data_IF_666390345954
#
_entry.id   IF_666390345954
#
_cell.length_a   1.000
_cell.length_b   1.000
_cell.length_c   1.000
_cell.angle_alpha   90.00
_cell.angle_beta   90.00
_cell.angle_gamma   90.00
#
_symmetry.space_group_name_H-M   'P 1'
#
loop_
_entity.id
_entity.type
_entity.pdbx_description
1 polymer ?
#
# COMPACT_ATOMS: atom_id res chain seq x y z
N UNK A 1 18.05 12.95 -7.38
CA UNK A 1 16.97 13.25 -6.33
C UNK A 1 18.13 12.49 -5.36
N UNK A 2 18.01 13.12 -4.00
CA UNK A 2 18.83 12.48 -3.29
C UNK A 2 18.37 11.52 -2.25
N UNK A 3 19.24 10.52 -1.57
CA UNK A 3 19.09 8.96 -1.11
C UNK A 3 18.12 8.93 -0.11
N UNK A 4 18.32 10.62 0.38
CA UNK A 4 17.40 10.75 1.49
C UNK A 4 15.50 10.87 1.17
N UNK A 5 16.00 11.82 0.14
CA UNK A 5 14.24 12.12 -0.68
C UNK A 5 13.94 10.42 -1.14
N UNK A 6 14.89 9.51 -1.91
CA UNK A 6 14.50 8.54 -2.16
C UNK A 6 14.18 7.26 -1.35
N UNK A 7 14.70 7.18 -0.04
CA UNK A 7 14.16 6.64 0.67
C UNK A 7 12.89 6.95 1.80
N UNK A 8 12.74 8.39 2.15
CA UNK A 8 11.37 9.08 1.91
C UNK A 8 10.08 8.55 1.23
N UNK A 9 10.26 8.57 -0.13
CA UNK A 9 9.61 8.27 -1.09
C UNK A 9 9.49 6.55 -0.56
N UNK A 10 10.10 5.40 -0.73
CA UNK A 10 9.97 4.32 -0.40
C UNK A 10 9.31 3.71 0.62
N UNK A 11 9.40 4.47 1.55
CA UNK A 11 9.14 4.19 3.24
C UNK A 11 7.35 4.53 3.09
N UNK A 12 6.91 5.97 2.67
CA UNK A 12 5.41 6.08 1.93
C UNK A 12 5.05 5.12 1.34
N UNK A 13 5.08 4.37 -0.05
CA UNK A 13 5.07 4.15 -1.02
C UNK A 13 4.77 2.46 -0.06
N UNK A 14 5.77 1.76 0.77
CA UNK A 14 5.62 1.03 1.75
C UNK A 14 4.32 1.01 2.40
N UNK A 15 4.69 2.16 3.37
CA UNK A 15 3.30 2.31 4.33
C UNK A 15 2.12 2.33 3.75
N UNK A 16 2.10 2.73 2.36
CA UNK A 16 0.46 3.04 2.02
C UNK A 16 0.05 1.56 1.23
N UNK A 17 1.05 0.82 0.74
CA UNK A 17 0.79 -0.96 0.39
C UNK A 17 0.35 -1.42 1.82
N UNK A 18 1.31 -1.20 3.06
CA UNK A 18 0.73 -2.09 4.34
C UNK A 18 -0.49 -1.59 4.66
N UNK A 19 -0.89 -0.39 4.69
CA UNK A 19 -2.12 0.34 5.18
C UNK A 19 -3.37 -0.41 4.60
N UNK A 20 -3.14 -0.21 3.27
CA UNK A 20 -3.85 -0.90 2.03
C UNK A 20 -3.92 -2.33 2.26
N UNK A 21 -3.30 -3.18 3.14
CA UNK A 21 -2.93 -4.79 3.24
C UNK A 21 -4.14 -4.89 4.47
N UNK A 22 -3.80 -4.14 5.32
CA UNK A 22 -4.54 -3.91 6.42
C UNK A 22 -6.05 -3.55 6.24
N UNK A 23 -6.10 -2.77 5.91
CA UNK A 23 -7.50 -2.74 5.22
C UNK A 23 -8.75 -3.73 4.60
N UNK A 24 -7.86 -4.72 3.42
CA UNK A 24 -8.59 -5.83 3.22
C UNK A 24 -8.52 -6.42 3.79
N UNK A 25 -7.51 -7.19 4.86
CA UNK A 25 -7.72 -8.27 5.92
C UNK A 25 -8.59 -7.86 7.13
N UNK A 26 -8.91 -6.06 7.12
CA UNK A 26 -9.84 -5.92 7.67
C UNK A 26 -11.03 -5.11 7.79
N UNK A 27 -11.65 -5.34 6.62
CA UNK A 27 -12.84 -4.48 6.17
C UNK A 27 -13.39 -4.29 7.57
N UNK A 28 -14.40 -3.40 8.16
CA UNK A 28 -15.44 -3.11 8.73
C UNK A 28 -16.66 -3.10 7.84
N UNK A 29 -17.99 -2.93 8.39
CA UNK A 29 -19.00 -2.98 7.49
C UNK A 29 -19.18 -1.47 7.10
N UNK A 30 -18.81 -0.67 8.02
CA UNK A 30 -18.30 1.10 7.60
C UNK A 30 -17.46 1.06 6.52
N UNK A 31 -16.18 0.38 6.25
CA UNK A 31 -15.52 0.89 5.30
C UNK A 31 -15.85 0.08 3.82
N UNK A 32 -16.32 -1.05 3.68
CA UNK A 32 -17.22 -1.21 2.88
C UNK A 32 -18.42 -0.27 2.33
N UNK A 33 -19.40 0.51 2.66
CA UNK A 33 -20.32 1.42 2.84
C UNK A 33 -19.62 2.27 2.63
N UNK A 34 -18.41 2.84 2.70
CA UNK A 34 -18.08 4.06 2.47
C UNK A 34 -17.07 4.03 1.29
N UNK A 35 -16.55 2.61 0.84
CA UNK A 35 -15.65 2.18 -0.58
C UNK A 35 -16.60 2.01 -1.46
N UNK A 36 -17.86 1.49 -1.03
CA UNK A 36 -18.65 1.11 -2.19
C UNK A 36 -19.41 2.37 -3.04
N UNK A 37 -18.72 3.81 -2.60
CA UNK A 37 -19.12 5.12 -2.81
C UNK A 37 -18.27 5.13 -4.47
N UNK A 38 -17.34 4.65 -4.34
CA UNK A 38 -16.54 4.47 -6.05
C UNK A 38 -17.23 3.34 -6.66
N UNK A 39 -17.71 3.76 -8.05
CA UNK A 39 -18.53 2.65 -8.80
C UNK A 39 -17.73 1.71 -8.95
N UNK A 40 -16.48 1.39 -9.36
CA UNK A 40 -15.62 0.21 -9.93
C UNK A 40 -15.35 -0.59 -8.75
N UNK A 41 -15.18 0.46 -7.71
CA UNK A 41 -14.82 -0.84 -6.04
C UNK A 41 -16.62 -1.45 -6.21
N UNK A 42 -17.73 -1.00 -6.34
CA UNK A 42 -19.11 -1.13 -6.03
C UNK A 42 -19.20 -2.55 -6.55
N UNK A 43 -19.06 -2.08 -7.81
CA UNK A 43 -19.22 -3.16 -9.41
C UNK A 43 -18.06 -4.87 -8.76
N UNK A 44 -17.41 -4.31 -8.59
CA UNK A 44 -16.15 -4.99 -7.60
C UNK A 44 -16.82 -6.09 -6.63
N UNK A 45 -17.42 -5.43 -5.71
CA UNK A 45 -17.63 -5.63 -4.54
C UNK A 45 -18.75 -6.80 -4.65
N UNK A 46 -19.77 -6.38 -5.66
CA UNK A 46 -20.86 -6.95 -6.20
C UNK A 46 -20.96 -8.38 -7.22
N UNK A 47 -20.03 -8.33 -7.93
CA UNK A 47 -20.00 -9.02 -8.97
C UNK A 47 -18.21 -10.24 -8.91
N UNK A 48 -17.33 -9.58 -8.36
CA UNK A 48 -16.24 -10.39 -8.59
C UNK A 48 -16.11 -11.13 -7.02
N UNK A 49 -15.83 -10.44 -5.92
CA UNK A 49 -16.22 -10.93 -4.27
C UNK A 49 -17.18 -11.61 -3.93
N UNK A 50 -18.57 -11.53 -4.55
CA UNK A 50 -19.92 -11.94 -4.52
C UNK A 50 -20.18 -11.19 -3.33
N UNK A 51 -19.86 -10.48 -2.54
CA UNK A 51 -20.22 -10.10 -1.36
C UNK A 51 -19.98 -11.36 0.01
N UNK A 52 -19.09 -11.83 -0.44
CA UNK A 52 -18.72 -12.78 0.63
C UNK A 52 -18.69 -12.78 1.85
N UNK A 53 -19.53 -13.58 2.86
CA UNK A 53 -19.64 -13.10 4.17
C UNK A 53 -18.83 -13.28 5.25
N UNK A 54 -17.67 -13.81 4.16
CA UNK A 54 -16.02 -14.35 5.13
C UNK A 54 -15.15 -13.43 5.07
N UNK A 55 -15.84 -12.10 3.79
CA UNK A 55 -14.65 -10.95 3.57
C UNK A 55 -13.99 -11.28 2.42
N UNK A 56 -13.25 -10.29 1.43
CA UNK A 56 -12.42 -10.51 0.44
C UNK A 56 -11.03 -11.12 0.86
N UNK A 57 -10.60 -12.07 0.04
CA UNK A 57 -9.00 -12.90 0.13
C UNK A 57 -8.06 -11.81 -0.46
N UNK A 58 -6.81 -11.38 0.13
CA UNK A 58 -6.01 -10.83 -0.43
C UNK A 58 -5.46 -11.34 -1.58
N UNK A 59 -5.29 -12.51 -2.63
CA UNK A 59 -5.21 -12.70 -3.40
C UNK A 59 -6.68 -12.02 -4.76
N UNK A 60 -7.78 -12.71 -3.96
CA UNK A 60 -8.72 -12.33 -5.05
C UNK A 60 -8.80 -10.55 -5.17
N UNK A 61 -8.47 -9.81 -4.04
CA UNK A 61 -7.97 -8.36 -4.15
C UNK A 61 -7.09 -7.69 -5.23
N UNK A 62 -6.33 -8.59 -4.68
CA UNK A 62 -5.00 -8.42 -5.78
C UNK A 62 -5.32 -8.05 -7.53
N UNK A 63 -5.94 -9.49 -7.69
CA UNK A 63 -6.74 -9.75 -9.11
C UNK A 63 -7.35 -8.24 -8.99
N UNK A 64 -7.94 -8.26 -8.55
CA UNK A 64 -9.03 -7.21 -8.96
C UNK A 64 -8.44 -6.02 -9.54
N UNK A 65 -7.77 -5.66 -8.37
CA UNK A 65 -6.83 -4.33 -8.16
C UNK A 65 -5.88 -4.27 -9.64
N UNK A 66 -5.70 -5.05 -10.06
CA UNK A 66 -4.52 -5.14 -10.95
C UNK A 66 -5.53 -5.11 -12.61
N UNK A 67 -6.95 -6.65 -12.72
CA UNK A 67 -7.05 -6.31 -13.74
C UNK A 67 -8.33 -5.21 -14.11
N UNK A 68 -9.22 -4.68 -12.66
CA UNK A 68 -10.29 -3.77 -12.79
C UNK A 68 -10.23 -2.60 -12.97
N UNK A 69 -9.72 -2.28 -11.53
CA UNK A 69 -9.75 -1.29 -11.05
C UNK A 69 -8.44 0.02 -12.02
N UNK A 70 -8.94 1.20 -11.96
CA UNK A 70 -8.53 2.61 -13.01
C UNK A 70 -7.53 3.00 -12.17
N UNK A 71 -6.66 3.97 -12.28
CA UNK A 71 -5.92 5.21 -11.29
C UNK A 71 -6.26 5.76 -10.16
N UNK A 72 -7.50 5.81 -11.18
CA UNK A 72 -8.29 6.85 -10.62
C UNK A 72 -9.21 5.94 -8.90
N UNK A 73 -9.77 4.89 -9.26
CA UNK A 73 -10.10 3.58 -7.96
C UNK A 73 -9.06 3.61 -7.24
N UNK A 74 -7.53 3.25 -7.63
CA UNK A 74 -6.53 3.01 -6.99
C UNK A 74 -6.00 4.01 -6.03
N UNK A 75 -5.94 5.24 -6.31
CA UNK A 75 -5.91 6.52 -5.45
C UNK A 75 -6.93 6.41 -4.48
N UNK A 76 -8.08 6.69 -4.95
CA UNK A 76 -9.23 6.67 -3.84
C UNK A 76 -8.79 5.22 -2.81
N UNK A 77 -8.81 4.56 -3.31
CA UNK A 77 -8.48 2.95 -2.10
C UNK A 77 -7.00 3.24 -1.57
N UNK A 78 -6.48 3.99 -2.26
CA UNK A 78 -5.07 3.79 -1.21
C UNK A 78 -4.73 5.50 0.00
N UNK A 79 -5.95 6.11 -0.78
CA UNK A 79 -5.91 7.65 0.17
C UNK A 79 -6.63 7.23 1.21
N UNK A 80 -7.71 6.37 1.13
CA UNK A 80 -8.44 5.86 2.15
C UNK A 80 -8.20 4.87 3.31
N UNK A 81 -7.38 3.59 2.60
CA UNK A 81 -6.07 3.04 3.33
C UNK A 81 -5.74 3.86 4.59
N UNK A 82 -4.29 4.67 4.06
CA UNK A 82 -4.13 5.67 4.25
C UNK A 82 -4.78 6.22 5.70
N UNK A 83 -5.74 6.95 5.28
CA UNK A 83 -6.76 7.11 6.73
C UNK A 83 -6.52 6.81 7.84
N UNK A 84 -7.02 5.17 7.00
CA UNK A 84 -7.50 4.40 8.54
C UNK A 84 -6.67 3.68 9.29
N UNK A 85 -5.43 3.34 8.26
CA UNK A 85 -4.12 2.28 8.80
C UNK A 85 -3.26 3.14 8.67
N UNK A 86 -3.06 4.31 7.99
CA UNK A 86 -1.40 4.84 7.73
C UNK A 86 -0.59 4.73 9.18
N UNK A 87 -1.29 5.44 10.20
CA UNK A 87 -0.07 5.68 11.44
C UNK A 87 0.18 4.29 11.96
N UNK A 88 -0.51 3.31 12.15
CA UNK A 88 -0.54 1.78 12.29
C UNK A 88 0.44 1.17 11.20
N UNK A 89 0.53 1.45 10.04
CA UNK A 89 1.19 0.74 9.04
C UNK A 89 2.34 1.40 8.61
N UNK A 90 3.04 2.89 9.43
CA UNK A 90 3.84 3.33 9.75
C UNK A 90 4.56 3.09 10.63
N UNK A 91 4.28 2.76 12.36
CA UNK A 91 4.39 2.40 13.15
C UNK A 91 5.22 1.29 12.91
N UNK A 92 4.49 0.40 12.11
CA UNK A 92 4.90 -1.14 12.17
C UNK A 92 6.64 -1.08 11.35
N UNK A 93 6.40 -0.31 9.95
CA UNK A 93 7.82 -0.16 9.70
C UNK A 93 8.98 0.31 10.29
N UNK A 94 8.72 1.32 11.26
CA UNK A 94 9.93 1.44 11.99
C UNK A 94 10.19 0.86 13.17
N UNK A 95 9.09 0.02 13.50
CA UNK A 95 9.15 -1.22 14.46
C UNK A 95 10.07 -2.37 13.96
N UNK A 96 10.24 -2.07 12.73
CA UNK A 96 10.80 -3.50 12.05
C UNK A 96 12.61 -3.13 11.72
N UNK A 97 13.34 -3.07 12.71
CA UNK A 97 14.48 -3.01 13.36
C UNK A 97 15.40 -3.73 11.87
N UNK A 98 16.07 -2.55 11.67
CA UNK A 98 16.96 -2.76 10.43
C UNK A 98 16.89 -2.49 8.93
N UNK A 99 15.23 -2.48 8.50
CA UNK A 99 14.45 -2.20 7.24
C UNK A 99 15.57 -0.92 6.52
N UNK A 100 15.35 0.08 7.60
CA UNK A 100 16.35 0.94 7.13
C UNK A 100 17.61 1.04 6.17
N UNK A 101 18.55 0.28 7.17
CA UNK A 101 20.00 0.08 7.31
C UNK A 101 19.79 -1.48 5.68
N UNK A 102 19.37 -1.93 5.58
CA UNK A 102 19.52 -3.16 4.65
C UNK A 102 18.70 -2.22 3.11
N UNK A 103 17.37 -1.19 3.70
CA UNK A 103 17.39 -0.68 2.35
C UNK A 103 18.24 0.41 1.84
N UNK A 104 18.69 1.17 2.46
CA UNK A 104 20.32 1.74 2.19
C UNK A 104 21.61 1.13 1.39
N UNK A 105 21.41 -0.49 2.22
CA UNK A 105 22.48 -1.26 1.28
C UNK A 105 22.17 -1.69 -0.39
N UNK A 106 20.79 -1.50 -0.37
CA UNK A 106 20.20 -2.36 -1.49
C UNK A 106 20.34 -0.67 -2.37
N UNK A 107 19.89 0.27 -2.37
CA UNK A 107 20.29 1.52 -2.65
C UNK A 107 21.86 1.64 -2.98
N UNK A 108 22.35 1.30 -2.37
CA UNK A 108 24.01 1.72 -2.69
C UNK A 108 24.28 0.52 -3.39
N UNK A 109 23.91 -0.86 -3.60
CA UNK A 109 24.24 -1.97 -4.61
C UNK A 109 23.46 -1.75 -5.92
N UNK A 110 22.67 -0.93 -6.05
CA UNK A 110 21.94 -0.68 -7.17
C UNK A 110 22.33 0.84 -8.22
N UNK A 111 23.13 1.36 -7.17
CA UNK A 111 23.65 2.90 -7.41
C UNK A 111 25.35 3.09 -6.97
N UNK A 112 26.05 1.90 -7.85
CA UNK A 112 27.14 2.12 -7.06
C UNK A 112 28.45 2.97 -7.04
N UNK A 113 27.37 3.88 -8.23
CA UNK A 113 28.84 5.05 -8.60
C UNK A 113 28.49 6.28 -7.63
N UNK A 114 27.58 6.26 -6.84
CA UNK A 114 27.37 7.47 -5.74
C UNK A 114 28.54 7.32 -4.99
N UNK A 115 29.71 6.31 -4.38
CA UNK A 115 29.78 6.06 -3.70
C UNK A 115 31.18 6.56 -3.35
N UNK A 116 31.77 7.16 -4.32
CA UNK A 116 33.09 7.84 -4.47
C UNK A 116 32.71 9.34 -4.67
N UNK A 117 32.77 10.14 -4.28
CA UNK A 117 33.22 11.35 -4.12
C UNK A 117 33.13 12.21 -2.58
N UNK A 118 34.35 12.12 -2.10
CA UNK A 118 34.96 12.86 -0.91
C UNK A 118 35.90 11.98 -0.25
N UNK A 119 37.77 12.57 -1.64
CA UNK A 119 38.65 12.92 -0.86
C UNK A 119 38.27 14.04 0.17
#
# INVERSE_FOLDING_TARGET
MTTARLVGTYRLELTTINALNKLVHNYSQEDVAYLRQNHAFDYAWTYYWNGDENGVTIEQFWATWSDKFELETQAFLLDYAMQRYGEEAYRNIDGAMGWKQRLSQLLQDQHPEDSNDHD
#
